data_IF_723986337059
#
_entry.id   IF_723986337059
#
_cell.length_a   1.000
_cell.length_b   1.000
_cell.length_c   1.000
_cell.angle_alpha   90.00
_cell.angle_beta   90.00
_cell.angle_gamma   90.00
#
_symmetry.space_group_name_H-M   'P 1'
#
loop_
_entity.id
_entity.type
_entity.pdbx_description
1 polymer ?
#
# COMPACT_ATOMS: atom_id res chain seq x y z
N UNK A 1 -17.19 -5.14 -6.36
CA UNK A 1 -16.13 -5.16 -5.17
C UNK A 1 -15.05 -3.90 -5.85
N UNK A 2 -14.57 -3.52 -4.89
CA UNK A 2 -13.60 -2.09 -5.37
C UNK A 2 -12.43 -2.26 -4.65
N UNK A 3 -11.35 -2.38 -5.20
CA UNK A 3 -9.96 -2.64 -4.75
C UNK A 3 -8.91 -1.45 -5.49
N UNK A 4 -8.48 -0.68 -4.50
CA UNK A 4 -6.85 -0.18 -4.89
C UNK A 4 -6.06 -0.93 -4.25
N UNK A 5 -5.03 -1.40 -5.83
CA UNK A 5 -3.79 -1.68 -5.67
C UNK A 5 -2.77 -0.68 -6.18
N UNK A 6 -1.73 -0.93 -4.20
CA UNK A 6 -0.94 0.27 -4.19
C UNK A 6 0.39 -0.66 -4.58
N UNK A 7 0.29 -0.83 -6.42
CA UNK A 7 1.38 -1.70 -7.03
C UNK A 7 2.64 -1.26 -6.90
N UNK A 8 2.05 0.30 -7.65
CA UNK A 8 3.84 1.01 -7.81
C UNK A 8 2.86 2.18 -8.16
N UNK A 9 3.63 3.22 -7.54
CA UNK A 9 3.70 4.63 -8.51
C UNK A 9 4.01 5.70 -7.46
N UNK A 10 4.40 7.13 -7.95
CA UNK A 10 3.90 8.72 -7.41
C UNK A 10 2.59 9.26 -6.87
N UNK A 11 2.17 8.07 -7.87
CA UNK A 11 0.56 8.64 -7.48
C UNK A 11 -0.24 8.82 -5.61
N UNK A 12 0.82 8.21 -4.91
CA UNK A 12 0.65 7.97 -3.71
C UNK A 12 1.20 8.93 -2.67
N UNK A 13 2.40 9.63 -3.14
CA UNK A 13 3.18 10.55 -3.01
C UNK A 13 2.60 11.25 -2.16
N UNK A 14 0.73 11.64 -1.76
CA UNK A 14 0.44 12.65 -1.03
C UNK A 14 0.60 14.22 -2.01
N UNK A 15 0.08 15.10 -1.34
CA UNK A 15 -0.06 16.36 -1.77
C UNK A 15 1.28 17.04 -1.59
N UNK A 16 2.20 16.49 -0.87
CA UNK A 16 3.96 16.74 -0.91
C UNK A 16 4.29 16.39 -2.11
N UNK A 17 3.74 15.51 -2.98
CA UNK A 17 4.42 15.03 -4.69
C UNK A 17 3.82 15.71 -5.34
N UNK A 18 2.70 16.64 -5.26
CA UNK A 18 1.79 17.50 -6.45
C UNK A 18 2.71 18.05 -7.52
N UNK A 19 3.66 19.07 -6.64
CA UNK A 19 4.35 19.82 -7.43
C UNK A 19 5.38 18.89 -8.44
N UNK A 20 5.62 17.96 -8.28
CA UNK A 20 6.68 17.11 -8.88
C UNK A 20 5.38 16.36 -9.77
N UNK A 21 4.17 16.84 -10.29
CA UNK A 21 3.29 15.87 -11.14
C UNK A 21 2.85 14.87 -10.67
N UNK A 22 3.37 14.43 -8.94
CA UNK A 22 2.78 13.03 -8.46
C UNK A 22 1.50 13.17 -7.48
N UNK A 23 1.07 12.30 -6.61
CA UNK A 23 0.25 12.38 -5.65
C UNK A 23 -1.31 12.76 -6.14
N UNK A 24 -1.44 12.04 -7.13
CA UNK A 24 -2.77 12.60 -7.66
C UNK A 24 -3.71 11.01 -8.01
N UNK A 25 -3.38 10.07 -6.85
CA UNK A 25 -4.19 9.18 -6.80
C UNK A 25 -5.98 9.21 -6.60
N UNK A 26 -6.14 10.07 -5.45
CA UNK A 26 -7.81 10.60 -5.40
C UNK A 26 -8.35 11.57 -6.04
N UNK A 27 -7.46 12.15 -7.18
CA UNK A 27 -8.50 12.77 -8.10
C UNK A 27 -8.36 11.66 -9.53
N UNK A 28 -7.27 10.81 -9.22
CA UNK A 28 -7.34 9.27 -10.63
C UNK A 28 -8.71 8.79 -10.48
N UNK A 29 -8.78 8.50 -8.79
CA UNK A 29 -10.36 7.70 -8.54
C UNK A 29 -11.70 8.30 -9.01
N UNK A 30 -11.94 9.73 -8.20
CA UNK A 30 -12.61 10.41 -8.88
C UNK A 30 -13.08 10.68 -10.02
N UNK A 31 -11.99 10.60 -11.33
CA UNK A 31 -12.13 10.48 -12.76
C UNK A 31 -12.25 9.88 -13.25
N UNK A 32 -12.38 8.23 -12.35
CA UNK A 32 -13.20 7.51 -12.90
C UNK A 32 -14.74 7.11 -12.34
N UNK A 33 -15.00 7.92 -11.74
CA UNK A 33 -16.33 8.10 -10.93
C UNK A 33 -16.61 6.85 -9.83
N UNK A 34 -15.87 7.12 -9.32
CA UNK A 34 -15.87 6.42 -7.41
C UNK A 34 -15.52 7.62 -6.80
N UNK A 35 -15.61 7.32 -5.40
CA UNK A 35 -14.64 8.11 -4.26
C UNK A 35 -13.89 7.30 -3.67
N UNK A 36 -12.83 7.72 -3.13
CA UNK A 36 -12.27 7.48 -2.35
C UNK A 36 -12.95 6.58 -1.22
N UNK A 37 -13.87 6.61 -0.71
CA UNK A 37 -14.75 6.02 0.36
C UNK A 37 -15.68 4.13 -0.45
N UNK A 38 -15.39 4.60 -1.65
CA UNK A 38 -16.33 3.10 -2.42
C UNK A 38 -14.74 2.24 -2.42
N UNK A 39 -13.98 2.77 -2.07
CA UNK A 39 -12.65 1.15 -2.12
C UNK A 39 -12.73 0.92 -0.76
N UNK A 40 -12.79 -0.63 -0.71
CA UNK A 40 -12.76 -1.26 0.48
C UNK A 40 -11.66 -2.25 1.07
N UNK A 41 -10.40 -2.30 -0.60
CA UNK A 41 -9.58 -3.24 0.29
C UNK A 41 -8.14 -2.23 -0.73
N UNK A 42 -7.15 -2.34 0.17
CA UNK A 42 -5.99 -1.91 0.16
C UNK A 42 -4.83 -2.12 -0.01
N UNK A 43 -4.21 -2.60 -0.93
CA UNK A 43 -3.34 -3.95 -1.09
C UNK A 43 -1.75 -3.01 -0.84
N UNK A 44 -0.73 -3.11 -0.12
CA UNK A 44 0.43 -2.31 0.10
C UNK A 44 1.69 -3.39 -0.03
N UNK A 45 2.63 -2.95 -1.46
CA UNK A 45 3.46 -3.99 -1.97
C UNK A 45 4.53 -3.80 -0.76
N UNK A 46 4.57 -2.57 -0.93
CA UNK A 46 5.96 -2.17 0.40
C UNK A 46 5.87 -0.57 0.87
N UNK A 47 6.31 -0.47 2.09
CA UNK A 47 6.23 0.84 3.01
C UNK A 47 7.07 1.82 2.68
N UNK A 48 7.66 1.88 1.44
CA UNK A 48 8.35 3.28 1.39
C UNK A 48 7.07 4.46 1.05
N UNK A 49 7.73 5.57 1.59
CA UNK A 49 7.30 6.92 1.42
C UNK A 49 6.27 7.38 0.51
N UNK A 50 6.57 6.95 -0.81
CA UNK A 50 6.37 6.94 -2.52
C UNK A 50 4.94 6.05 -2.55
N UNK A 51 4.68 5.37 -1.40
CA UNK A 51 3.32 4.16 -1.59
C UNK A 51 2.58 4.47 -0.49
N UNK A 52 2.95 5.10 0.54
CA UNK A 52 2.17 5.24 1.63
C UNK A 52 2.00 6.68 2.12
N UNK A 53 2.32 7.85 1.60
CA UNK A 53 1.85 9.56 2.09
C UNK A 53 0.80 9.65 1.56
N UNK A 54 -0.07 9.18 0.77
CA UNK A 54 -1.43 9.38 0.42
C UNK A 54 -2.52 8.35 1.25
N UNK A 55 -2.38 7.58 2.25
CA UNK A 55 -2.98 6.76 2.78
C UNK A 55 -3.86 7.87 3.89
N UNK A 56 -3.00 8.67 4.67
CA UNK A 56 -3.79 9.50 5.75
C UNK A 56 -3.56 10.94 4.78
N UNK A 57 -4.60 11.45 5.30
CA UNK A 57 -4.87 13.31 4.74
C UNK A 57 -5.12 13.93 6.24
N UNK A 58 -3.79 14.47 6.99
CA UNK A 58 -4.02 14.88 7.86
C UNK A 58 -4.23 13.65 8.57
N UNK A 59 -5.02 14.02 9.77
CA UNK A 59 -5.19 12.57 10.56
C UNK A 59 -6.22 11.63 10.36
N UNK A 60 -6.60 11.97 9.36
CA UNK A 60 -7.79 11.30 8.62
C UNK A 60 -7.10 10.22 7.51
N UNK A 61 -8.03 8.66 7.56
CA UNK A 61 -7.66 7.92 6.46
C UNK A 61 -8.12 8.27 4.72
N UNK A 62 -7.45 7.91 4.34
CA UNK A 62 -8.23 8.33 2.66
C UNK A 62 -9.13 7.72 2.84
N UNK A 63 -9.11 6.51 2.28
CA UNK A 63 -9.79 4.95 2.14
C UNK A 63 -10.19 4.51 3.43
N UNK A 64 -11.52 5.34 4.03
CA UNK A 64 -11.98 5.04 5.59
C UNK A 64 -12.81 3.67 5.42
N UNK A 65 -13.48 3.12 4.33
CA UNK A 65 -14.13 2.14 4.41
C UNK A 65 -13.10 0.97 4.07
N UNK A 66 -11.44 1.29 3.60
CA UNK A 66 -10.85 -0.36 3.40
C UNK A 66 -10.22 -0.92 4.68
N UNK A 67 -10.15 -2.10 4.41
CA UNK A 67 -9.04 -2.63 5.22
C UNK A 67 -7.59 -2.73 3.98
N UNK A 68 -6.62 -2.10 5.22
CA UNK A 68 -5.19 -2.11 4.56
C UNK A 68 -4.35 -3.75 4.57
N UNK A 69 -3.65 -4.06 3.30
CA UNK A 69 -3.41 -5.37 3.47
C UNK A 69 -1.70 -5.10 3.05
N UNK A 70 -1.36 -6.02 4.36
CA UNK A 70 0.53 -5.80 3.85
C UNK A 70 1.33 -7.63 4.29
N UNK A 71 2.30 -7.54 3.78
CA UNK A 71 3.01 -8.83 3.98
C UNK A 71 3.75 -8.48 5.55
N UNK A 72 3.35 -9.51 6.06
CA UNK A 72 3.78 -9.89 7.60
C UNK A 72 5.09 -9.18 7.79
N UNK A 73 6.19 -9.96 7.19
CA UNK A 73 7.76 -9.31 7.13
C UNK A 73 7.74 -7.92 6.70
N UNK A 74 7.16 -7.20 6.09
CA UNK A 74 7.36 -5.95 5.38
C UNK A 74 6.54 -5.23 6.91
N UNK A 75 5.53 -5.50 7.10
CA UNK A 75 4.89 -4.82 8.51
C UNK A 75 6.56 -5.41 10.02
N UNK A 76 7.05 -5.95 10.19
CA UNK A 76 7.72 -6.30 11.46
C UNK A 76 9.52 -5.70 10.81
N UNK A 77 9.73 -6.00 9.49
CA UNK A 77 10.39 -4.96 9.41
C UNK A 77 10.49 -3.36 9.44
N UNK A 78 9.81 -2.58 9.33
CA UNK A 78 9.48 -1.49 9.47
C UNK A 78 8.92 -0.98 10.64
N UNK A 79 7.96 -2.13 11.52
CA UNK A 79 7.83 -2.06 12.88
C UNK A 79 8.71 -2.09 14.09
N UNK A 80 10.13 -2.92 13.41
CA UNK A 80 10.94 -3.87 14.33
C UNK A 80 12.30 -2.03 14.93
N UNK A 81 12.00 -2.51 16.05
CA UNK A 81 13.08 -1.18 16.95
C UNK A 81 13.94 -0.34 15.34
N UNK A 82 14.18 0.33 15.79
CA UNK A 82 14.33 1.84 14.91
C UNK A 82 14.61 1.92 13.93
N UNK A 83 13.74 2.59 12.96
CA UNK A 83 13.69 2.42 11.34
C UNK A 83 14.74 3.27 11.05
N UNK A 84 15.03 4.51 12.41
CA UNK A 84 16.13 5.32 12.01
C UNK A 84 17.38 5.38 11.63
N UNK A 85 17.69 3.98 12.29
CA UNK A 85 18.98 3.47 12.41
C UNK A 85 19.54 2.39 10.74
N UNK A 86 18.41 2.40 10.22
CA UNK A 86 18.21 1.65 9.03
C UNK A 86 19.14 2.44 7.85
N UNK A 87 19.76 1.65 6.84
CA UNK A 87 19.20 2.59 5.72
C UNK A 87 18.48 2.84 4.86
N UNK A 88 16.94 2.93 5.55
CA UNK A 88 15.69 3.33 4.87
C UNK A 88 15.06 4.25 6.00
N UNK A 89 16.00 4.69 6.63
CA UNK A 89 15.57 5.92 7.76
C UNK A 89 14.57 7.03 7.35
N UNK A 90 15.04 7.57 6.05
CA UNK A 90 14.27 8.25 5.32
C UNK A 90 12.78 8.41 5.16
N UNK A 91 12.48 6.96 5.41
CA UNK A 91 10.83 6.79 5.19
C UNK A 91 10.11 6.16 6.60
N UNK A 92 11.18 6.36 8.06
CA UNK A 92 10.96 6.50 9.73
C UNK A 92 9.53 6.91 10.01
N UNK A 93 9.58 8.57 8.87
CA UNK A 93 9.31 9.61 9.66
C UNK A 93 7.01 9.27 8.96
N UNK A 94 7.46 8.40 7.56
CA UNK A 94 6.07 8.42 6.80
C UNK A 94 5.48 7.25 7.43
N UNK A 95 6.29 6.19 8.06
CA UNK A 95 5.94 4.77 8.31
C UNK A 95 4.58 5.48 9.98
N UNK A 96 5.46 5.86 10.74
CA UNK A 96 4.65 6.77 12.10
C UNK A 96 3.37 7.56 12.19
N UNK A 97 3.64 8.44 10.64
CA UNK A 97 2.76 9.39 10.37
C UNK A 97 2.03 8.23 9.62
N UNK A 98 1.56 7.55 8.67
CA UNK A 98 0.94 7.08 7.80
C UNK A 98 0.31 5.70 7.95
N UNK A 99 1.24 5.08 8.54
CA UNK A 99 0.86 3.59 8.65
C UNK A 99 0.51 3.11 10.25
N UNK A 100 1.29 3.64 10.78
CA UNK A 100 0.35 2.91 12.49
C UNK A 100 -0.46 3.19 12.97
N UNK A 101 -0.87 4.43 12.54
CA UNK A 101 -2.53 5.29 12.74
C UNK A 101 -3.46 3.90 12.32
N UNK A 102 -2.95 3.40 10.89
CA UNK A 102 -4.09 2.43 10.16
C UNK A 102 -4.24 0.72 10.75
N UNK A 103 -2.98 0.40 11.57
CA UNK A 103 -2.82 -0.57 12.29
C UNK A 103 -4.18 -1.66 12.65
N UNK A 104 -4.90 -0.87 13.19
CA UNK A 104 -6.06 -1.84 13.53
C UNK A 104 -7.08 -2.31 12.46
N UNK A 105 -6.83 -1.42 11.10
CA UNK A 105 -8.06 -1.74 10.24
C UNK A 105 -6.78 -2.46 9.17
N UNK A 106 -5.31 -2.80 9.79
CA UNK A 106 -4.27 -3.71 8.82
C UNK A 106 -5.11 -5.56 8.86
N UNK A 107 -4.86 -5.97 7.78
CA UNK A 107 -4.46 -7.58 7.69
C UNK A 107 -3.19 -7.71 6.87
N UNK A 108 -2.45 -8.81 7.84
CA UNK A 108 -1.25 -9.58 7.57
C UNK A 108 -1.28 -10.32 6.96
N UNK A 109 -0.60 -10.78 5.91
CA UNK A 109 -0.22 -11.68 4.86
C UNK A 109 1.08 -12.32 4.82
N UNK A 110 0.48 -13.44 4.45
CA UNK A 110 1.91 -14.14 3.60
C UNK A 110 1.85 -14.78 1.74
N UNK A 111 3.10 -15.46 1.81
CA UNK A 111 2.83 -15.62 0.57
C UNK A 111 1.68 -16.63 -0.15
N UNK A 112 0.93 -16.40 -1.39
CA UNK A 112 0.26 -17.51 -1.76
C UNK A 112 -1.45 -17.33 -1.22
N UNK A 113 -1.78 -15.68 -0.33
CA UNK A 113 -2.46 -15.14 0.37
C UNK A 113 -3.67 -14.71 -0.38
N UNK A 114 -4.79 -15.16 -0.32
CA UNK A 114 -5.70 -14.37 -1.42
C UNK A 114 -6.37 -13.09 -0.56
N UNK A 115 -6.46 -12.04 -1.34
CA UNK A 115 -6.58 -10.27 -1.09
C UNK A 115 -7.83 -10.48 -1.14
N UNK A 116 -8.25 -10.55 -2.49
CA UNK A 116 -9.65 -10.41 -2.93
C UNK A 116 -10.35 -11.75 -4.18
N UNK A 117 -11.35 -12.23 -4.31
CA UNK A 117 -11.95 -13.03 -5.98
C UNK A 117 -10.90 -12.90 -6.78
N UNK A 118 -10.23 -13.76 -7.10
CA UNK A 118 -9.01 -13.73 -7.98
C UNK A 118 -7.66 -12.76 -7.36
N UNK A 119 -7.55 -12.40 -6.64
CA UNK A 119 -6.50 -11.35 -6.16
C UNK A 119 -5.28 -12.53 -5.33
N UNK A 120 -3.92 -12.83 -5.75
CA UNK A 120 -3.25 -13.40 -4.83
C UNK A 120 -2.07 -12.62 -4.41
N UNK A 121 -1.47 -12.73 -3.01
CA UNK A 121 -0.11 -12.34 -3.25
C UNK A 121 1.09 -13.12 -3.65
N UNK A 122 2.09 -12.52 -3.91
CA UNK A 122 3.43 -13.49 -4.01
C UNK A 122 4.27 -12.50 -3.64
N UNK A 123 5.65 -13.50 -3.01
CA UNK A 123 6.93 -12.94 -2.70
C UNK A 123 7.40 -12.33 -3.78
N UNK A 124 8.37 -11.11 -3.74
CA UNK A 124 9.05 -10.43 -4.87
C UNK A 124 10.19 -9.03 -3.91
N UNK A 125 10.96 -10.09 -3.49
CA UNK A 125 11.98 -10.04 -2.55
C UNK A 125 13.02 -8.68 -3.18
N UNK A 126 13.56 -7.85 -2.70
CA UNK A 126 14.66 -7.16 -3.27
C UNK A 126 14.49 -5.87 -3.27
N UNK A 127 13.62 -5.21 -3.97
CA UNK A 127 13.32 -3.08 -3.76
C UNK A 127 13.37 -2.81 -2.24
N UNK A 128 12.26 -4.14 -1.25
CA UNK A 128 12.59 -3.45 -0.13
C UNK A 128 12.84 -5.25 0.06
N UNK A 129 13.90 -5.39 1.43
CA UNK A 129 13.88 -6.85 1.68
C UNK A 129 13.08 -8.00 1.93
N UNK A 130 11.74 -7.93 1.81
CA UNK A 130 11.00 -8.61 1.74
C UNK A 130 9.16 -8.12 1.12
N UNK A 131 9.76 -7.19 0.38
CA UNK A 131 8.80 -6.73 -1.09
C UNK A 131 7.28 -7.94 -1.22
N UNK A 132 6.53 -7.69 -1.47
CA UNK A 132 5.79 -8.42 -1.94
C UNK A 132 5.00 -8.01 -3.49
N UNK A 133 4.16 -9.04 -3.88
CA UNK A 133 3.19 -8.09 -4.88
C UNK A 133 1.96 -9.13 -5.02
N UNK A 134 0.95 -8.19 -5.41
CA UNK A 134 -0.85 -8.80 -6.02
C UNK A 134 -0.64 -9.17 -7.45
N UNK A 135 -1.26 -10.20 -7.82
CA UNK A 135 -1.64 -10.42 -9.25
C UNK A 135 -2.73 -11.29 -9.42
N UNK A 136 -3.61 -11.10 -10.44
CA UNK A 136 -5.10 -11.34 -11.34
C UNK A 136 -4.80 -12.54 -11.21
N UNK A 137 -5.24 -14.39 -10.70
CA UNK A 137 -5.40 -15.50 -11.17
C UNK A 137 -6.53 -15.32 -12.33
N UNK A 138 -6.20 -15.49 -13.36
CA UNK A 138 -6.40 -15.72 -14.66
C UNK A 138 -6.63 -16.86 -14.40
N UNK A 139 -7.87 -17.42 -14.02
CA UNK A 139 -8.56 -19.03 -14.33
C UNK A 139 -8.32 -18.97 -15.68
N UNK A 140 -7.01 -19.79 -16.19
CA UNK A 140 -7.25 -20.31 -17.87
C UNK A 140 -5.83 -19.70 -18.94
N UNK A 141 -4.80 -18.72 -17.84
CA UNK A 141 -3.43 -18.46 -18.75
C UNK A 141 -2.41 -18.72 -17.86
N UNK A 142 -1.81 -20.02 -17.96
CA UNK A 142 -0.67 -19.88 -18.04
C UNK A 142 0.27 -19.26 -18.73
N UNK A 143 0.83 -18.37 -18.07
CA UNK A 143 2.31 -18.25 -18.79
C UNK A 143 3.38 -19.16 -19.50
N UNK A 144 3.63 -18.72 -20.45
CA UNK A 144 5.26 -19.41 -20.80
C UNK A 144 6.06 -18.41 -21.05
#
# INVERSE_FOLDING_TARGET
MRMADVQTGSAFNGPEGRESGTGQLASRIAASGYASSDVTIVAISHLHADHINRLMDGDRPVFSQARHVVGQAEWDYWTAADVSVKPAAMHATAIQRKILPLREKMTFIGADASIAPGVTSMVAAGHTPVTWRSYWNRQGAACC
#
